data_IF_438160210740
#
_entry.id   IF_438160210740
#
_cell.length_a   1.000
_cell.length_b   1.000
_cell.length_c   1.000
_cell.angle_alpha   90.00
_cell.angle_beta   90.00
_cell.angle_gamma   90.00
#
_symmetry.space_group_name_H-M   'P 1'
#
loop_
_entity.id
_entity.type
_entity.pdbx_description
1 polymer ?
#
# COMPACT_ATOMS: atom_id res chain seq x y z
N UNK A 1 -21.71 7.77 0.92
CA UNK A 1 -21.78 6.40 0.48
C UNK A 1 -20.12 6.14 0.34
N UNK A 2 -19.41 5.80 1.00
CA UNK A 2 -18.25 5.49 0.14
C UNK A 2 -18.69 3.90 0.00
N UNK A 3 -18.08 4.10 -1.26
CA UNK A 3 -18.97 2.70 -2.40
C UNK A 3 -17.71 1.61 -1.79
N UNK A 4 -18.15 0.40 -2.09
CA UNK A 4 -17.58 -0.74 -2.10
C UNK A 4 -16.38 -0.76 -3.03
N UNK A 5 -16.37 0.28 -3.84
CA UNK A 5 -14.95 0.40 -4.95
C UNK A 5 -13.87 0.69 -4.08
N UNK A 6 -13.50 1.26 -2.79
CA UNK A 6 -12.82 1.90 -2.25
C UNK A 6 -12.15 0.59 -1.17
N UNK A 7 -13.07 -0.32 -0.82
CA UNK A 7 -12.54 -1.76 -0.12
C UNK A 7 -12.50 -2.90 -1.01
N UNK A 8 -11.91 -3.16 -1.73
CA UNK A 8 -11.61 -4.21 -2.37
C UNK A 8 -11.49 -5.74 -1.33
N UNK A 9 -12.66 -6.52 -2.00
CA UNK A 9 -12.50 -7.52 -1.17
C UNK A 9 -10.86 -7.74 -0.97
N UNK A 10 -10.37 -8.60 0.56
CA UNK A 10 -9.26 -8.64 0.94
C UNK A 10 -8.36 -9.37 0.05
N UNK A 11 -8.92 -10.14 -0.83
CA UNK A 11 -8.27 -11.09 -1.86
C UNK A 11 -7.76 -10.43 -2.66
N UNK A 12 -8.30 -9.55 -2.89
CA UNK A 12 -7.65 -8.08 -3.87
C UNK A 12 -6.87 -6.99 -3.51
N UNK A 13 -6.79 -6.98 -2.38
CA UNK A 13 -6.19 -5.66 -1.37
C UNK A 13 -4.63 -4.82 -2.04
N UNK A 14 -4.09 -5.62 -2.66
CA UNK A 14 -2.80 -5.65 -3.24
C UNK A 14 -2.69 -4.01 -4.13
N UNK A 15 -2.05 -3.32 -4.04
CA UNK A 15 -2.33 -2.02 -4.39
C UNK A 15 -1.52 -0.90 -4.65
N UNK A 16 -0.84 -0.25 -5.66
CA UNK A 16 0.25 1.07 -5.94
C UNK A 16 -0.91 2.04 -5.78
N UNK A 17 -0.48 2.91 -4.72
CA UNK A 17 -1.14 4.27 -5.16
C UNK A 17 0.34 5.19 -4.92
N UNK A 18 -0.11 6.42 -5.56
CA UNK A 18 1.10 7.26 -6.15
C UNK A 18 0.19 8.43 -6.49
N UNK A 19 1.10 9.56 -6.20
CA UNK A 19 0.33 10.98 -5.95
C UNK A 19 2.29 11.79 -5.46
N UNK A 20 1.69 13.08 -5.86
CA UNK A 20 2.57 14.33 -5.29
C UNK A 20 2.68 14.49 -3.78
N UNK A 21 3.61 14.80 -3.06
CA UNK A 21 3.66 15.10 -1.48
C UNK A 21 2.19 15.73 -1.37
N UNK A 22 1.62 15.74 -0.23
CA UNK A 22 0.34 17.14 0.04
C UNK A 22 -0.82 16.20 -0.62
N UNK A 23 -0.39 15.15 -1.58
CA UNK A 23 -1.86 14.92 -2.61
C UNK A 23 -2.92 14.19 -1.88
N UNK A 24 -2.60 13.39 -0.35
CA UNK A 24 -3.68 12.98 0.20
C UNK A 24 -3.47 11.34 0.18
N UNK A 25 -2.44 10.81 -0.46
CA UNK A 25 -2.28 9.68 -0.15
C UNK A 25 -2.46 8.92 1.24
N UNK A 26 -1.77 9.04 1.71
CA UNK A 26 -1.48 8.63 3.45
C UNK A 26 -2.62 9.03 4.26
N UNK A 27 -3.65 10.15 3.94
CA UNK A 27 -5.10 10.60 4.47
C UNK A 27 -6.40 8.81 3.85
N UNK A 28 -6.30 9.21 2.40
CA UNK A 28 -6.77 8.25 1.96
C UNK A 28 -6.29 6.63 2.08
N UNK A 29 -5.19 6.16 2.97
CA UNK A 29 -5.07 4.94 2.94
C UNK A 29 -5.29 4.43 4.46
N UNK A 30 -4.99 5.62 4.92
CA UNK A 30 -5.31 5.81 7.03
C UNK A 30 -6.84 5.35 7.07
N UNK A 31 -7.69 5.98 6.39
CA UNK A 31 -9.50 6.45 6.08
C UNK A 31 -9.81 4.90 5.64
N UNK A 32 -9.46 4.30 4.84
CA UNK A 32 -9.39 3.50 4.11
C UNK A 32 -9.31 1.92 4.93
N UNK A 33 -7.94 2.14 5.35
CA UNK A 33 -8.51 0.53 6.21
C UNK A 33 -8.79 0.87 7.50
N UNK A 34 -8.82 1.96 8.35
CA UNK A 34 -10.09 2.78 9.20
C UNK A 34 -11.14 1.75 8.65
N UNK A 35 -11.95 2.01 7.91
CA UNK A 35 -13.63 1.39 7.65
C UNK A 35 -13.38 -0.08 7.09
N UNK A 36 -11.96 -0.17 6.50
CA UNK A 36 -11.37 -1.97 6.51
C UNK A 36 -11.74 -2.50 7.73
N UNK A 37 -10.95 -2.06 8.16
CA UNK A 37 -10.68 -3.28 9.99
C UNK A 37 -11.94 -2.90 10.57
N UNK A 38 -12.99 -1.88 10.29
CA UNK A 38 -13.93 -1.47 11.34
C UNK A 38 -15.44 -2.81 10.73
N UNK A 39 -15.36 -2.45 9.40
CA UNK A 39 -16.10 -3.74 8.65
C UNK A 39 -15.93 -5.04 8.70
N UNK A 40 -14.49 -5.56 9.08
CA UNK A 40 -13.90 -6.75 8.72
C UNK A 40 -13.96 -8.01 10.35
N UNK A 41 -14.88 -8.41 10.08
CA UNK A 41 -14.90 -8.98 11.35
C UNK A 41 -13.84 -10.61 11.71
N UNK A 42 -12.89 -10.35 10.77
CA UNK A 42 -12.11 -11.74 10.78
C UNK A 42 -10.89 -11.25 11.81
N UNK A 43 -10.83 -12.22 12.93
CA UNK A 43 -10.03 -11.99 14.42
C UNK A 43 -8.48 -12.11 13.84
N UNK A 44 -8.27 -13.06 12.77
CA UNK A 44 -6.88 -13.30 12.47
C UNK A 44 -6.66 -12.35 11.14
N UNK A 45 -7.17 -11.01 11.22
CA UNK A 45 -6.59 -9.96 10.05
C UNK A 45 -5.49 -8.90 10.93
N UNK A 46 -4.70 -8.24 10.31
CA UNK A 46 -3.74 -7.43 11.04
C UNK A 46 -3.58 -6.76 9.95
N UNK A 47 -3.30 -5.06 9.97
CA UNK A 47 -2.79 -4.47 9.75
C UNK A 47 -1.25 -3.99 10.17
N UNK A 48 -0.56 -3.74 9.19
CA UNK A 48 0.84 -3.34 9.53
C UNK A 48 1.29 -2.18 8.87
N UNK A 49 1.05 -1.42 9.34
CA UNK A 49 1.60 0.52 8.74
C UNK A 49 3.05 0.63 9.15
N UNK A 50 3.97 0.71 7.99
CA UNK A 50 5.30 0.68 7.66
C UNK A 50 5.51 2.11 7.19
N UNK A 51 5.80 3.69 8.34
CA UNK A 51 5.77 4.75 7.88
C UNK A 51 7.36 5.82 8.44
N UNK A 52 8.26 5.32 6.99
CA UNK A 52 9.80 6.34 7.44
C UNK A 52 9.73 7.43 7.89
N UNK A 53 8.60 8.06 7.34
CA UNK A 53 8.36 9.60 8.07
C UNK A 53 8.19 9.94 9.14
N UNK A 54 7.52 9.16 10.29
CA UNK A 54 6.77 9.16 11.21
C UNK A 54 5.44 9.92 11.33
N UNK A 55 4.87 10.35 10.22
CA UNK A 55 3.66 11.20 10.03
C UNK A 55 2.41 10.86 10.29
N UNK A 56 2.29 9.25 10.35
CA UNK A 56 1.02 8.36 10.04
C UNK A 56 0.55 8.24 11.75
N UNK A 57 -0.80 8.55 11.80
CA UNK A 57 -1.24 8.47 13.11
C UNK A 57 -2.52 7.67 12.64
N UNK A 58 -2.80 6.32 12.95
CA UNK A 58 -3.79 5.68 13.13
C UNK A 58 -4.89 5.60 14.03
N UNK A 59 -4.69 6.22 15.22
CA UNK A 59 -5.61 6.32 16.65
C UNK A 59 -4.56 5.80 17.51
N UNK A 60 -5.14 6.23 18.65
CA UNK A 60 -4.41 6.49 20.28
C UNK A 60 -3.58 4.43 20.15
N UNK A 61 -2.62 4.22 20.87
CA UNK A 61 -2.40 3.04 20.65
C UNK A 61 -1.53 2.28 19.92
N UNK A 62 -1.50 2.59 18.24
CA UNK A 62 -1.48 1.68 17.25
C UNK A 62 -0.33 1.96 17.23
N UNK A 63 0.65 3.20 17.46
CA UNK A 63 2.18 2.84 17.83
C UNK A 63 2.86 1.91 18.31
N UNK A 64 3.84 1.32 17.59
CA UNK A 64 4.39 0.29 18.06
C UNK A 64 6.14 0.03 17.85
N UNK A 65 6.90 -0.16 18.59
CA UNK A 65 8.49 -0.53 18.30
C UNK A 65 8.63 -2.14 17.87
N UNK A 66 9.32 -2.43 16.75
CA UNK A 66 10.32 -3.28 16.12
C UNK A 66 9.99 -4.54 17.34
N UNK A 67 10.40 -4.33 18.42
CA UNK A 67 11.06 -5.03 19.30
C UNK A 67 9.53 -5.66 20.35
N UNK A 68 8.57 -4.94 19.90
CA UNK A 68 7.39 -4.84 20.73
C UNK A 68 6.44 -5.36 19.91
N UNK A 69 6.51 -5.33 18.81
CA UNK A 69 5.73 -5.84 17.23
C UNK A 69 4.72 -7.22 17.70
N UNK A 70 5.26 -8.31 17.89
CA UNK A 70 4.45 -9.75 18.56
C UNK A 70 3.87 -9.39 19.37
N UNK A 71 3.79 -9.03 20.16
CA UNK A 71 3.21 -8.90 21.81
C UNK A 71 1.77 -7.58 21.70
N UNK A 72 2.11 -6.62 20.66
CA UNK A 72 1.19 -5.80 20.28
C UNK A 72 0.40 -6.35 18.79
N UNK A 73 0.46 -6.93 18.19
CA UNK A 73 -0.39 -7.71 17.25
C UNK A 73 -1.23 -8.70 17.67
N UNK A 74 -0.30 -9.68 19.03
CA UNK A 74 -1.18 -10.46 19.69
C UNK A 74 -2.67 -10.21 20.18
N UNK A 75 -2.85 -8.69 20.48
CA UNK A 75 -3.73 -8.35 20.98
C UNK A 75 -4.71 -7.11 20.53
N UNK A 76 -4.15 -6.53 19.14
CA UNK A 76 -4.25 -5.20 18.54
C UNK A 76 -4.28 -6.02 17.19
N UNK A 77 -5.57 -5.33 16.74
CA UNK A 77 -5.52 -6.16 14.74
C UNK A 77 -4.65 -4.57 14.32
N UNK A 78 -4.09 -3.55 14.44
CA UNK A 78 -3.46 -2.37 13.82
C UNK A 78 -2.46 -2.06 14.90
N UNK A 79 -1.38 -2.18 14.02
CA UNK A 79 -0.13 -1.71 14.28
C UNK A 79 0.62 -0.32 13.21
N UNK A 80 1.07 0.75 14.09
CA UNK A 80 1.95 1.62 13.31
C UNK A 80 3.76 1.36 13.89
N UNK A 81 4.63 1.31 12.66
CA UNK A 81 5.93 1.20 13.01
C UNK A 81 6.60 2.23 12.53
N UNK A 82 7.69 3.09 12.60
CA UNK A 82 8.50 3.81 12.05
C UNK A 82 9.29 2.87 12.41
N UNK A 83 10.04 2.74 11.38
CA UNK A 83 11.53 2.11 11.10
C UNK A 83 12.80 3.12 11.51
N UNK A 84 14.06 2.44 11.50
CA UNK A 84 14.89 3.45 11.98
C UNK A 84 15.49 4.10 10.57
N UNK A 85 16.02 5.14 10.31
CA UNK A 85 16.45 5.87 9.00
C UNK A 85 17.41 5.32 8.97
N UNK A 86 18.38 5.11 10.08
CA UNK A 86 19.74 4.45 9.24
C UNK A 86 20.02 2.95 9.03
N UNK A 87 18.89 2.36 9.35
CA UNK A 87 19.10 1.09 8.92
C UNK A 87 17.26 0.64 8.49
N UNK A 88 16.89 1.51 7.46
CA UNK A 88 15.95 1.82 6.77
C UNK A 88 15.40 0.07 6.11
N UNK A 89 16.18 -0.26 5.06
CA UNK A 89 16.23 -1.37 4.63
C UNK A 89 16.14 -2.87 5.12
N UNK A 90 16.68 -2.65 6.60
CA UNK A 90 17.06 -4.07 6.87
C UNK A 90 15.65 -3.73 8.31
N UNK A 91 15.26 -3.30 8.49
CA UNK A 91 14.05 -2.95 9.35
C UNK A 91 12.88 -3.48 8.52
N UNK A 92 12.81 -3.14 7.40
CA UNK A 92 11.56 -3.43 6.63
C UNK A 92 11.37 -4.70 5.49
N UNK A 93 13.04 -5.53 5.63
CA UNK A 93 13.64 -6.59 5.50
C UNK A 93 12.75 -7.28 6.69
N UNK A 94 13.24 -6.92 7.31
CA UNK A 94 12.83 -7.81 9.14
C UNK A 94 11.34 -7.96 9.19
N UNK A 95 10.69 -6.75 9.01
CA UNK A 95 9.02 -6.60 9.08
C UNK A 95 8.44 -7.58 8.14
N UNK A 96 8.64 -7.24 7.15
CA UNK A 96 8.52 -8.67 5.81
C UNK A 96 8.37 -10.03 6.30
N UNK A 97 9.37 -10.86 6.51
CA UNK A 97 9.94 -12.10 7.12
C UNK A 97 9.19 -11.67 8.33
N UNK A 98 8.87 -11.21 9.20
CA UNK A 98 7.95 -11.29 10.60
C UNK A 98 6.83 -11.77 10.30
N UNK A 99 6.15 -10.90 9.18
CA UNK A 99 5.10 -11.60 8.53
C UNK A 99 4.89 -13.06 7.93
N UNK A 100 5.74 -13.11 7.41
CA UNK A 100 6.16 -14.69 7.17
C UNK A 100 6.22 -15.59 8.17
N UNK A 101 6.95 -15.77 8.92
CA UNK A 101 7.04 -16.28 10.07
C UNK A 101 5.69 -16.69 10.96
N UNK A 102 4.84 -15.41 11.32
CA UNK A 102 3.26 -15.34 11.70
C UNK A 102 2.68 -15.77 11.03
N UNK A 103 3.11 -16.17 9.84
CA UNK A 103 1.84 -16.90 8.66
C UNK A 103 2.17 -18.33 8.45
N UNK A 104 3.36 -18.93 9.18
CA UNK A 104 4.09 -19.73 9.43
C UNK A 104 3.65 -20.66 10.65
N UNK A 105 3.77 -19.70 11.50
CA UNK A 105 2.79 -20.31 13.04
C UNK A 105 1.79 -20.49 12.89
N UNK A 106 1.03 -19.47 12.12
CA UNK A 106 -0.56 -18.94 12.27
C UNK A 106 -1.28 -19.81 10.74
N UNK A 107 -1.70 -20.80 10.22
CA UNK A 107 -2.23 -20.58 8.55
C UNK A 107 -3.39 -19.68 8.33
N UNK A 108 -3.98 -18.96 9.41
CA UNK A 108 -4.98 -18.32 9.14
C UNK A 108 -4.26 -17.09 10.03
N UNK A 109 -3.40 -16.50 9.84
CA UNK A 109 -3.00 -15.15 10.10
C UNK A 109 -3.36 -14.23 8.53
N UNK A 110 -3.42 -13.42 8.75
CA UNK A 110 -3.56 -12.31 7.32
C UNK A 110 -3.49 -11.06 8.06
N UNK A 111 -2.83 -10.40 6.98
CA UNK A 111 -1.88 -9.18 6.59
C UNK A 111 -2.61 -7.80 6.00
N UNK A 112 -2.29 -6.61 6.30
CA UNK A 112 -2.54 -6.19 5.22
C UNK A 112 -1.13 -5.01 5.61
N UNK A 113 -0.18 -5.21 4.75
CA UNK A 113 1.22 -4.60 4.98
C UNK A 113 1.55 -3.13 4.27
N UNK A 114 1.37 -2.22 4.20
CA UNK A 114 1.52 -1.14 3.78
C UNK A 114 2.77 -0.39 4.38
N UNK A 115 3.37 -0.36 3.26
CA UNK A 115 4.80 0.39 3.13
C UNK A 115 4.56 1.89 2.43
N UNK A 116 4.73 3.07 3.46
CA UNK A 116 4.90 4.21 2.82
C UNK A 116 6.29 3.93 2.67
N UNK A 117 6.73 5.49 1.53
CA UNK A 117 7.53 5.99 0.43
C UNK A 117 8.34 4.52 -0.12
N UNK A 118 7.69 3.39 -0.55
CA UNK A 118 7.76 2.30 -1.15
C UNK A 118 9.07 2.67 -2.39
N UNK A 119 8.91 3.54 -3.00
CA UNK A 119 10.02 4.14 -3.62
C UNK A 119 11.54 4.09 -3.28
N UNK A 120 11.61 4.25 -1.63
CA UNK A 120 13.00 3.89 -1.22
C UNK A 120 13.36 2.65 -1.80
N UNK A 121 12.53 1.56 -1.47
CA UNK A 121 13.05 -0.18 -1.40
C UNK A 121 12.81 -0.57 -3.02
N UNK A 122 11.83 0.12 -3.27
CA UNK A 122 11.61 -0.71 -4.94
C UNK A 122 11.77 0.55 -5.79
N UNK A 123 12.46 0.13 -6.92
CA UNK A 123 12.58 1.15 -7.79
C UNK A 123 13.26 0.33 -8.85
N UNK A 124 13.11 0.86 -10.59
CA UNK A 124 13.78 0.06 -11.56
C UNK A 124 15.16 0.22 -11.25
N UNK A 125 15.66 0.79 -10.61
CA UNK A 125 17.24 0.92 -10.49
C UNK A 125 17.78 -0.09 -9.42
N UNK A 126 17.47 -0.31 -9.27
CA UNK A 126 17.56 -1.31 -7.37
C UNK A 126 16.84 -2.65 -7.59
N UNK A 127 18.15 -3.38 -7.72
CA UNK A 127 17.58 -5.04 -7.42
C UNK A 127 16.56 -5.21 -5.61
N UNK A 128 15.42 -5.98 -6.32
CA UNK A 128 14.73 -5.77 -4.82
C UNK A 128 15.35 -7.28 -3.88
N UNK A 129 15.34 -6.51 -2.83
CA UNK A 129 15.72 -7.86 -1.61
C UNK A 129 15.36 -9.17 -1.69
N UNK A 130 15.76 -10.08 -1.15
CA UNK A 130 15.02 -11.12 -0.85
C UNK A 130 13.43 -11.15 -0.27
N UNK A 131 13.34 -10.27 0.53
CA UNK A 131 12.51 -10.53 1.31
C UNK A 131 11.74 -9.58 0.58
N UNK A 132 11.72 -8.63 -0.04
CA UNK A 132 10.44 -8.40 -1.01
C UNK A 132 10.29 -8.88 -2.22
N UNK A 133 11.41 -10.11 -2.60
CA UNK A 133 11.26 -10.95 -3.43
C UNK A 133 9.95 -11.75 -3.07
N UNK A 134 10.17 -12.30 -1.96
CA UNK A 134 9.03 -13.29 -1.38
C UNK A 134 7.66 -12.32 -1.02
N UNK A 135 7.59 -11.00 -0.60
CA UNK A 135 6.95 -10.85 -0.87
C UNK A 135 5.85 -10.57 -2.01
N UNK A 136 6.34 -10.00 -2.86
CA UNK A 136 5.88 -9.98 -4.21
C UNK A 136 5.60 -10.83 -5.03
N UNK A 137 6.03 -12.13 -4.84
CA UNK A 137 5.32 -13.32 -5.34
C UNK A 137 4.65 -13.99 -4.77
N UNK A 138 4.48 -14.21 -3.37
CA UNK A 138 4.25 -15.25 -2.61
C UNK A 138 3.43 -14.69 -1.43
N UNK A 139 3.58 -13.34 -1.24
CA UNK A 139 2.67 -12.96 -0.12
C UNK A 139 1.05 -12.94 -0.30
N UNK A 140 0.53 -12.85 -1.65
CA UNK A 140 -0.89 -13.01 -1.73
C UNK A 140 -1.36 -14.38 -1.27
N UNK A 141 -0.78 -15.43 -1.81
CA UNK A 141 -1.33 -16.66 -1.95
C UNK A 141 -0.94 -17.07 -0.03
N UNK A 142 -0.19 -16.55 0.72
CA UNK A 142 0.46 -16.47 1.95
C UNK A 142 -0.86 -15.86 2.85
N UNK A 143 -1.58 -15.29 1.96
CA UNK A 143 -2.72 -14.35 3.06
C UNK A 143 -2.26 -12.49 3.09
N UNK A 144 -1.12 -12.40 2.61
CA UNK A 144 -0.19 -11.29 2.79
C UNK A 144 -0.47 -10.38 1.94
N UNK A 145 -1.16 -8.65 1.77
CA UNK A 145 -1.51 -8.27 1.13
C UNK A 145 -0.71 -6.72 1.22
N UNK A 146 0.10 -6.40 -0.15
CA UNK A 146 1.15 -5.11 -0.15
C UNK A 146 0.17 -4.01 -0.56
N UNK A 147 -0.29 -2.91 0.45
CA UNK A 147 0.03 -1.36 0.02
C UNK A 147 0.80 -0.74 0.03
N UNK A 148 1.83 -0.37 -1.30
CA UNK A 148 2.79 0.33 -1.70
C UNK A 148 2.29 1.75 -2.23
N UNK A 149 2.77 2.88 -0.76
CA UNK A 149 2.30 4.21 -1.17
C UNK A 149 4.06 4.99 -1.90
N UNK A 150 3.96 5.81 -3.09
CA UNK A 150 5.28 6.36 -3.28
C UNK A 150 4.81 7.44 -3.99
N UNK A 151 5.70 8.64 -4.04
CA UNK A 151 5.18 9.88 -4.43
C UNK A 151 5.18 10.40 -6.14
N UNK A 152 6.70 9.18 -6.52
CA UNK A 152 6.77 9.04 -8.16
C UNK A 152 6.25 7.25 -8.33
N UNK A 153 5.77 6.65 -9.49
CA UNK A 153 5.76 5.53 -9.92
C UNK A 153 6.95 4.62 -9.87
N UNK A 154 6.69 3.71 -9.42
CA UNK A 154 7.57 2.52 -8.80
C UNK A 154 7.42 1.34 -9.94
N UNK A 155 8.41 1.08 -10.70
CA UNK A 155 7.77 0.13 -11.88
C UNK A 155 9.07 -0.73 -11.53
N UNK A 156 8.70 -1.76 -10.45
CA UNK A 156 9.83 -2.68 -10.73
C UNK A 156 8.78 -4.03 -10.92
N UNK A 157 9.64 -4.78 -11.57
CA UNK A 157 8.84 -6.41 -11.26
C UNK A 157 8.15 -7.33 -10.51
N UNK A 158 8.80 -6.97 -9.50
CA UNK A 158 7.94 -7.78 -8.13
C UNK A 158 6.59 -7.09 -8.27
N UNK A 159 6.42 -5.74 -7.90
CA UNK A 159 5.09 -4.79 -7.83
C UNK A 159 4.62 -5.44 -9.16
N UNK A 160 4.44 -5.35 -10.41
CA UNK A 160 3.59 -5.49 -11.36
C UNK A 160 2.65 -6.80 -10.96
N UNK A 161 3.13 -8.05 -10.99
CA UNK A 161 2.80 -9.16 -10.83
C UNK A 161 1.73 -9.39 -9.51
N UNK A 162 1.87 -8.81 -8.49
CA UNK A 162 1.08 -8.47 -7.14
C UNK A 162 0.38 -6.92 -6.89
N UNK A 163 0.09 -6.22 -7.97
CA UNK A 163 -0.69 -5.23 -7.59
C UNK A 163 -2.14 -5.69 -8.72
N UNK A 164 -3.04 -5.36 -8.07
CA UNK A 164 -4.69 -5.83 -8.31
C UNK A 164 -5.47 -3.97 -8.60
N UNK A 165 -4.68 -2.96 -7.67
CA UNK A 165 -5.00 -1.91 -8.35
C UNK A 165 -4.48 -0.49 -7.97
N UNK A 166 -4.90 0.24 -9.18
CA UNK A 166 -3.75 1.42 -8.65
C UNK A 166 -4.83 2.68 -8.51
N UNK A 167 -3.93 3.21 -7.15
CA UNK A 167 -4.95 4.57 -6.66
C UNK A 167 -3.71 6.10 -7.14
N UNK A 168 -4.43 6.79 -8.20
CA UNK A 168 -3.55 7.82 -8.62
C UNK A 168 -4.03 9.22 -8.40
N UNK A 169 -3.36 9.84 -7.30
CA UNK A 169 -3.60 11.23 -6.86
C UNK A 169 -2.88 12.04 -8.25
N UNK A 170 -3.03 13.31 -8.00
CA UNK A 170 -2.38 14.19 -8.66
C UNK A 170 -0.73 13.86 -8.49
N UNK A 171 0.12 14.04 -10.01
CA UNK A 171 1.36 13.94 -10.27
C UNK A 171 2.27 14.44 -11.18
N UNK A 172 2.88 14.58 -11.02
CA UNK A 172 4.05 14.85 -12.19
C UNK A 172 4.05 13.68 -13.19
N UNK A 173 3.69 12.94 -14.17
CA UNK A 173 4.29 12.39 -15.09
C UNK A 173 5.26 12.78 -16.13
N UNK A 174 5.98 12.02 -16.26
CA UNK A 174 7.00 12.13 -17.46
C UNK A 174 6.64 11.27 -18.12
N UNK A 175 6.56 11.47 -19.64
CA UNK A 175 6.22 10.78 -20.85
C UNK A 175 6.17 9.24 -20.69
N UNK A 176 7.91 8.86 -20.24
CA UNK A 176 8.13 7.95 -19.60
C UNK A 176 7.03 6.78 -18.87
N UNK A 177 7.00 7.49 -17.44
CA UNK A 177 5.65 7.28 -16.84
C UNK A 177 4.52 7.01 -17.32
N UNK A 178 3.95 8.09 -18.15
CA UNK A 178 2.72 7.16 -18.84
C UNK A 178 2.96 5.76 -19.51
N UNK A 179 4.09 6.11 -20.59
CA UNK A 179 4.33 5.05 -21.13
C UNK A 179 4.25 3.74 -20.55
N UNK A 180 5.24 3.51 -19.41
CA UNK A 180 5.51 2.47 -18.22
C UNK A 180 3.79 2.24 -17.88
N UNK A 181 3.10 3.03 -17.11
CA UNK A 181 1.98 3.14 -17.06
C UNK A 181 0.73 2.25 -18.23
N UNK A 182 0.98 2.27 -19.01
CA UNK A 182 0.11 2.06 -20.43
C UNK A 182 0.83 0.78 -20.80
N UNK A 183 1.97 0.28 -20.58
CA UNK A 183 2.85 -0.95 -21.02
C UNK A 183 2.57 -2.36 -20.29
N UNK A 184 2.72 -1.75 -19.39
CA UNK A 184 2.71 -2.67 -17.56
C UNK A 184 1.91 -3.23 -17.14
N UNK A 185 0.73 -1.97 -16.95
CA UNK A 185 -0.89 -1.99 -16.20
C UNK A 185 -2.07 -2.33 -17.60
N UNK A 186 -1.76 -1.70 -18.41
CA UNK A 186 -2.93 -1.03 -19.33
C UNK A 186 -3.59 0.03 -18.94
N UNK A 187 -2.76 0.90 -18.00
CA UNK A 187 -3.50 2.25 -17.33
C UNK A 187 -3.30 3.12 -18.05
N UNK A 188 -3.97 3.96 -18.58
CA UNK A 188 -3.24 5.24 -19.24
C UNK A 188 -3.89 6.24 -18.28
N UNK A 189 -3.36 6.75 -18.04
CA UNK A 189 -3.10 8.44 -17.28
C UNK A 189 -3.61 9.71 -17.46
N UNK A 190 -3.52 9.60 -18.74
CA UNK A 190 -3.40 11.15 -19.67
C UNK A 190 -4.72 11.58 -19.92
N UNK A 191 -5.66 10.84 -19.73
CA UNK A 191 -7.64 12.03 -19.36
C UNK A 191 -7.87 12.09 -18.57
N UNK A 192 -7.10 11.65 -17.61
CA UNK A 192 -7.18 12.06 -15.94
C UNK A 192 -6.41 13.61 -15.38
N UNK A 193 -4.90 14.03 -16.13
CA UNK A 193 -4.54 14.60 -15.57
C UNK A 193 -4.65 15.84 -15.69
N UNK A 194 -6.05 16.40 -16.30
CA UNK A 194 -6.51 17.87 -16.38
C UNK A 194 -7.44 17.66 -14.60
N UNK A 195 -8.04 16.77 -14.85
CA UNK A 195 -8.85 16.71 -13.44
C UNK A 195 -8.40 16.49 -11.98
N UNK A 196 -7.04 15.76 -12.39
CA UNK A 196 -6.55 15.20 -11.19
C UNK A 196 -5.66 16.98 -10.83
N UNK A 197 -5.65 17.62 -11.44
CA UNK A 197 -5.02 19.40 -11.56
C UNK A 197 -5.91 20.24 -10.61
N UNK A 198 -6.89 19.72 -11.12
CA UNK A 198 -8.03 21.24 -10.82
C UNK A 198 -8.98 20.93 -9.59
N UNK A 199 -9.32 19.44 -9.11
CA UNK A 199 -9.93 18.89 -7.99
C UNK A 199 -8.76 18.24 -6.88
N UNK A 200 -8.43 19.39 -5.93
CA UNK A 200 -7.81 19.09 -4.84
C UNK A 200 -8.15 17.35 -4.07
N UNK A 201 -7.45 16.89 -4.04
CA UNK A 201 -7.50 15.49 -3.36
C UNK A 201 -8.36 14.60 -3.94
N UNK A 202 -8.48 14.48 -5.26
CA UNK A 202 -9.04 13.74 -6.24
C UNK A 202 -8.37 12.43 -6.05
N UNK A 203 -8.99 11.56 -7.13
CA UNK A 203 -7.92 10.35 -7.47
C UNK A 203 -8.49 9.62 -8.83
N UNK A 204 -7.96 8.97 -9.20
CA UNK A 204 -8.15 7.59 -10.15
C UNK A 204 -8.28 6.29 -9.97
N UNK A 205 -8.88 5.63 -9.30
CA UNK A 205 -9.17 4.52 -9.17
C UNK A 205 -8.76 3.51 -10.38
N UNK A 206 -8.16 2.55 -10.57
CA UNK A 206 -7.75 1.65 -11.86
C UNK A 206 -7.64 0.14 -11.51
N UNK A 207 -8.51 -0.62 -11.62
CA UNK A 207 -8.45 -1.74 -11.82
C UNK A 207 -7.59 -2.36 -12.77
N UNK A 208 -6.45 -3.25 -12.19
CA UNK A 208 -5.82 -3.93 -13.09
C UNK A 208 -6.44 -5.29 -13.45
N UNK A 209 -7.27 -5.64 -12.97
CA UNK A 209 -7.75 -7.09 -13.29
C UNK A 209 -8.56 -7.12 -14.83
N UNK A 210 -9.43 -5.69 -14.41
CA UNK A 210 -10.59 -5.38 -15.30
C UNK A 210 -10.14 -4.48 -16.16
N UNK A 211 -9.15 -3.92 -16.13
CA UNK A 211 -9.08 -2.76 -17.39
C UNK A 211 -9.75 -1.48 -17.24
N UNK A 212 -10.48 -1.57 -15.54
CA UNK A 212 -11.76 0.00 -16.17
C UNK A 212 -11.15 0.56 -15.04
N UNK A 213 -11.34 2.42 -15.23
CA UNK A 213 -10.53 3.21 -14.54
C UNK A 213 -12.15 3.94 -14.21
N UNK A 214 -12.06 4.57 -12.54
CA UNK A 214 -13.04 5.48 -12.54
C UNK A 214 -12.47 6.53 -11.47
N UNK A 215 -12.80 7.73 -12.02
CA UNK A 215 -12.42 9.27 -11.07
C UNK A 215 -13.31 9.12 -9.86
N UNK A 216 -12.51 9.86 -8.64
CA UNK A 216 -13.25 9.49 -7.39
C UNK A 216 -12.81 10.84 -6.92
N UNK A 217 -13.49 11.06 -6.25
CA UNK A 217 -14.01 12.29 -5.55
C UNK A 217 -13.03 12.25 -4.22
N UNK A 218 -12.46 13.65 -3.57
CA UNK A 218 -12.20 13.51 -2.46
C UNK A 218 -13.31 13.09 -1.36
N UNK A 219 -12.27 12.30 -0.55
CA UNK A 219 -12.47 11.64 0.83
C UNK A 219 -13.55 13.08 1.44
N UNK A 220 -14.91 13.19 2.12
CA UNK A 220 -15.33 13.72 2.93
C UNK A 220 -14.21 13.87 4.51
N UNK A 221 -14.18 14.81 4.74
CA UNK A 221 -13.16 14.87 6.19
C UNK A 221 -14.43 14.99 6.98
#
# INVERSE_FOLDING_TARGET
>A
MLNDLYLPDYKRLSSMIIGAPGGGKSYFVQHTLTEFVKRNDDENLRVLYCCPKQEMDMGEGTYVTIDKLEKHLSKNRVAVVYPDTMNLESDVDYLIDFLFDLRDANPEFKCVFVCDDSQIFLSSRKAATPSWKRMALTGRSRGIRLVSISHTPVFSKELEGSTSYIVHFRTLLSPMHINDFKNRFGYDPEPYVESLNEVPYSSVFFDVTTGKSKMMEPLEV
#
